data_IF_325798082005
#
_entry.id   IF_325798082005
#
_cell.length_a   1.000
_cell.length_b   1.000
_cell.length_c   1.000
_cell.angle_alpha   90.00
_cell.angle_beta   90.00
_cell.angle_gamma   90.00
#
_symmetry.space_group_name_H-M   'P 1'
#
loop_
_entity.id
_entity.type
_entity.pdbx_description
1 polymer ?
#
# COMPACT_ATOMS: atom_id res chain seq x y z
N UNK A 1 5.18 -2.21 -22.07
CA UNK A 1 4.92 -3.02 -23.02
C UNK A 1 6.16 -3.73 -23.55
N UNK A 2 7.04 -2.77 -23.61
CA UNK A 2 8.19 -3.76 -23.80
C UNK A 2 9.20 -4.97 -23.14
N UNK A 3 8.73 -4.64 -22.24
CA UNK A 3 9.22 -5.98 -20.86
C UNK A 3 7.85 -6.95 -21.25
N UNK A 4 6.99 -6.66 -21.86
CA UNK A 4 6.10 -8.14 -22.00
C UNK A 4 5.02 -8.15 -20.64
N UNK A 5 4.70 -7.23 -19.62
CA UNK A 5 3.97 -7.50 -18.22
C UNK A 5 2.79 -6.39 -18.39
N UNK A 6 2.49 -6.38 -19.67
CA UNK A 6 1.41 -5.37 -19.54
C UNK A 6 0.96 -5.79 -21.48
N UNK A 7 -0.09 -6.16 -21.64
CA UNK A 7 -0.82 -5.97 -22.94
C UNK A 7 -0.90 -4.85 -23.63
N UNK A 8 -1.31 -3.62 -23.09
CA UNK A 8 -1.86 -1.90 -23.40
C UNK A 8 -1.65 -1.67 -22.26
N UNK A 9 -1.36 -0.22 -22.46
CA UNK A 9 -1.16 1.15 -21.78
C UNK A 9 -2.02 2.11 -22.12
N UNK A 10 -2.50 2.95 -21.25
CA UNK A 10 -3.43 4.47 -21.83
C UNK A 10 -2.07 5.72 -21.04
N UNK A 11 -2.26 6.46 -21.46
CA UNK A 11 -1.90 7.98 -21.15
C UNK A 11 -2.85 8.56 -20.67
N UNK A 12 -3.86 8.56 -20.36
CA UNK A 12 -5.57 8.67 -20.02
C UNK A 12 -6.26 8.01 -19.51
N UNK A 13 -5.74 8.14 -18.08
CA UNK A 13 -6.51 6.63 -16.85
C UNK A 13 -8.22 6.47 -17.16
N UNK A 14 -8.93 7.75 -17.54
CA UNK A 14 -10.40 7.38 -17.81
C UNK A 14 -10.94 6.56 -19.26
N UNK A 15 -9.68 6.52 -19.91
CA UNK A 15 -10.19 5.67 -21.23
C UNK A 15 -9.85 4.39 -20.71
N UNK A 16 -8.76 4.09 -20.08
CA UNK A 16 -7.88 2.91 -19.53
C UNK A 16 -9.23 1.71 -18.64
N UNK A 17 -10.04 2.66 -17.79
CA UNK A 17 -11.21 2.23 -17.12
C UNK A 17 -12.29 1.82 -17.38
N UNK A 18 -12.38 2.25 -18.76
CA UNK A 18 -14.03 2.04 -19.33
C UNK A 18 -14.77 0.80 -18.98
N UNK A 19 -13.44 -0.56 -19.63
CA UNK A 19 -14.09 -1.62 -19.87
C UNK A 19 -13.83 -2.65 -18.27
N UNK A 20 -13.18 -1.86 -17.82
CA UNK A 20 -12.29 -2.79 -16.73
C UNK A 20 -13.19 -3.74 -15.87
N UNK A 21 -13.61 -4.75 -15.34
CA UNK A 21 -14.05 -5.15 -14.27
C UNK A 21 -13.67 -5.00 -12.87
N UNK A 22 -12.25 -4.92 -13.27
CA UNK A 22 -11.47 -4.83 -11.88
C UNK A 22 -10.35 -3.70 -11.94
N UNK A 23 -10.11 -2.91 -10.95
CA UNK A 23 -9.66 -1.64 -11.02
C UNK A 23 -8.07 -2.01 -9.59
N UNK A 24 -7.09 -2.01 -10.09
CA UNK A 24 -5.77 -2.02 -8.98
C UNK A 24 -5.06 -0.93 -8.62
N UNK A 25 -5.18 -0.20 -7.65
CA UNK A 25 -4.57 0.94 -7.27
C UNK A 25 -3.35 0.78 -6.70
N UNK A 26 -2.26 0.91 -7.36
CA UNK A 26 -0.96 0.59 -7.40
C UNK A 26 -0.01 1.70 -7.30
N UNK A 27 -0.31 2.73 -7.17
CA UNK A 27 -0.02 4.03 -7.00
C UNK A 27 0.72 3.99 -5.48
N UNK A 28 1.70 5.03 -5.16
CA UNK A 28 1.50 5.84 -3.70
C UNK A 28 -0.35 6.23 -2.97
N UNK A 29 -0.56 6.16 -1.95
CA UNK A 29 -1.56 5.93 -1.29
C UNK A 29 -2.17 7.91 -1.08
N UNK A 30 -1.43 8.21 -1.08
CA UNK A 30 -1.59 9.37 -0.85
C UNK A 30 -2.49 10.16 -2.31
N UNK A 31 -2.33 9.56 -3.34
CA UNK A 31 -2.91 9.91 -5.12
C UNK A 31 -4.13 9.02 -5.37
N UNK A 32 -4.26 7.99 -4.16
CA UNK A 32 -5.68 7.30 -4.83
C UNK A 32 -7.13 8.04 -4.83
N UNK A 33 -7.35 9.13 -3.96
CA UNK A 33 -8.39 9.91 -4.01
C UNK A 33 -8.64 10.43 -5.31
N UNK A 34 -7.43 11.39 -5.71
CA UNK A 34 -7.22 12.12 -6.75
C UNK A 34 -7.44 11.37 -8.03
N UNK A 35 -6.98 10.28 -7.98
CA UNK A 35 -6.67 9.14 -9.51
C UNK A 35 -8.67 8.88 -9.70
N UNK A 36 -9.13 7.98 -8.22
CA UNK A 36 -10.77 8.07 -8.35
C UNK A 36 -11.43 8.98 -8.91
N UNK A 37 -11.30 10.36 -8.41
CA UNK A 37 -11.85 11.90 -8.64
C UNK A 37 -11.63 11.89 -10.10
N UNK A 38 -10.39 11.40 -10.64
CA UNK A 38 -10.35 11.87 -12.26
C UNK A 38 -10.92 10.49 -13.28
N UNK A 39 -11.16 9.45 -12.44
CA UNK A 39 -11.72 8.21 -13.65
C UNK A 39 -12.99 8.02 -12.77
N UNK A 40 -13.94 8.64 -11.86
CA UNK A 40 -14.77 7.93 -11.15
C UNK A 40 -16.07 7.91 -12.37
N UNK A 41 -16.25 8.90 -13.28
CA UNK A 41 -17.09 9.23 -14.17
C UNK A 41 -17.02 8.53 -15.29
N UNK A 42 -16.12 7.11 -15.67
CA UNK A 42 -15.64 6.51 -16.42
C UNK A 42 -15.70 4.72 -16.16
N UNK A 43 -16.06 4.58 -14.58
CA UNK A 43 -15.94 2.99 -14.20
C UNK A 43 -17.25 2.73 -14.35
N UNK A 44 -17.28 1.40 -15.07
CA UNK A 44 -18.23 0.75 -15.33
C UNK A 44 -19.59 0.53 -14.12
N UNK A 45 -21.04 0.30 -14.29
CA UNK A 45 -21.43 -0.79 -12.75
C UNK A 45 -21.24 -1.87 -12.81
N UNK A 46 -20.91 -1.89 -11.69
CA UNK A 46 -20.36 -3.82 -11.42
C UNK A 46 -18.88 -3.89 -11.70
N UNK A 47 -18.25 -2.97 -11.91
CA UNK A 47 -16.85 -3.08 -11.17
C UNK A 47 -15.95 -3.17 -10.16
N UNK A 48 -15.15 -3.34 -9.62
CA UNK A 48 -14.55 -3.61 -8.28
C UNK A 48 -13.01 -2.93 -8.48
N UNK A 49 -13.29 -2.24 -7.13
CA UNK A 49 -12.13 -1.61 -6.96
C UNK A 49 -11.02 -2.04 -5.70
N UNK A 50 -10.04 -2.50 -6.10
CA UNK A 50 -8.81 -2.62 -5.23
C UNK A 50 -7.52 -1.46 -4.79
N UNK A 51 -7.28 -2.00 -3.84
CA UNK A 51 -5.64 -1.19 -3.84
C UNK A 51 -4.53 -2.84 -3.24
N UNK A 52 -3.09 -1.56 -3.14
CA UNK A 52 -1.83 -2.32 -2.69
C UNK A 52 -1.26 -1.69 -1.35
N UNK A 53 -2.12 -0.30 -1.03
CA UNK A 53 -1.69 0.65 -0.22
C UNK A 53 -1.02 -0.19 1.19
N UNK A 54 -0.87 0.53 2.31
CA UNK A 54 -0.03 0.18 3.70
C UNK A 54 -0.61 0.55 4.71
N UNK A 55 -1.46 1.38 4.17
CA UNK A 55 -2.72 2.00 4.93
C UNK A 55 -4.03 2.16 4.89
N UNK A 56 -4.81 1.74 5.81
CA UNK A 56 -6.30 1.07 5.53
C UNK A 56 -7.20 2.27 6.01
N UNK A 57 -7.51 2.56 7.18
CA UNK A 57 -8.72 3.18 7.67
C UNK A 57 -8.91 3.87 6.96
N UNK A 58 -8.23 5.24 6.91
CA UNK A 58 -8.43 6.77 6.52
C UNK A 58 -8.85 6.34 4.67
N UNK A 59 -7.68 5.85 4.22
CA UNK A 59 -7.78 5.54 3.05
C UNK A 59 -9.18 5.00 2.22
N UNK A 60 -9.70 3.88 2.68
CA UNK A 60 -10.90 3.37 2.40
C UNK A 60 -12.08 4.33 2.78
N UNK A 61 -12.15 5.11 4.22
CA UNK A 61 -13.39 5.87 4.38
C UNK A 61 -13.50 7.37 3.08
N UNK A 62 -12.08 7.38 2.89
CA UNK A 62 -11.69 8.67 1.63
C UNK A 62 -12.51 8.07 0.15
N UNK A 63 -12.06 6.50 0.00
CA UNK A 63 -11.95 6.39 -1.26
C UNK A 63 -13.34 5.95 -1.14
N UNK A 64 -13.91 5.23 -0.15
CA UNK A 64 -15.70 4.74 -0.24
C UNK A 64 -16.52 5.75 -0.63
N UNK A 65 -16.59 7.18 -0.18
CA UNK A 65 -17.41 7.94 -0.32
C UNK A 65 -17.29 8.95 -1.78
N UNK A 66 -15.84 8.40 -2.32
CA UNK A 66 -15.78 8.50 -4.03
C UNK A 66 -16.47 7.66 -5.31
N UNK A 67 -16.69 6.41 -4.70
CA UNK A 67 -17.29 5.05 -5.22
C UNK A 67 -18.68 5.27 -6.26
N UNK A 68 -18.48 5.31 -7.27
CA UNK A 68 -20.00 5.46 -8.44
C UNK A 68 -20.65 4.41 -7.69
N UNK A 69 -21.90 4.95 -8.07
CA UNK A 69 -23.01 3.92 -7.51
C UNK A 69 -23.37 2.71 -8.21
N UNK A 70 -23.10 1.37 -7.68
CA UNK A 70 -22.98 -0.02 -8.39
C UNK A 70 -21.04 -0.40 -8.18
N UNK A 71 -20.47 0.53 -8.18
CA UNK A 71 -19.00 -0.10 -8.28
C UNK A 71 -18.59 -0.15 -6.32
N UNK A 72 -18.32 -1.87 -6.72
CA UNK A 72 -17.15 -2.21 -5.22
C UNK A 72 -16.03 -1.86 -4.89
N UNK A 73 -16.08 -1.26 -3.88
CA UNK A 73 -14.33 -1.01 -2.94
C UNK A 73 -13.67 -2.14 -2.28
N UNK A 74 -12.95 -2.77 -2.14
CA UNK A 74 -12.45 -3.56 -1.24
C UNK A 74 -10.95 -3.74 -0.97
N UNK A 75 -10.64 -2.92 0.22
CA UNK A 75 -9.25 -2.31 0.44
C UNK A 75 -8.02 -4.01 0.53
N UNK A 76 -6.97 -3.84 0.24
CA UNK A 76 -6.03 -4.82 0.31
C UNK A 76 -4.62 -4.23 0.66
N UNK A 77 -4.01 -5.35 1.47
CA UNK A 77 -2.61 -4.82 1.26
C UNK A 77 -1.37 -6.28 1.36
N UNK A 78 -0.77 -6.32 0.26
CA UNK A 78 -0.01 -7.50 0.45
C UNK A 78 1.42 -7.28 1.14
N UNK A 79 1.71 -8.07 1.86
CA UNK A 79 2.92 -7.94 2.56
C UNK A 79 4.03 -8.41 1.82
N UNK A 80 4.05 -7.70 0.40
CA UNK A 80 5.54 -8.50 -0.33
C UNK A 80 5.89 -6.93 -0.66
N UNK A 81 7.40 -6.95 -0.56
CA UNK A 81 8.33 -6.08 -1.17
C UNK A 81 9.83 -6.44 -1.10
N UNK A 82 10.33 -5.75 -1.65
CA UNK A 82 11.74 -5.62 -1.91
C UNK A 82 12.59 -3.83 -1.58
N UNK A 83 13.52 -3.98 -0.72
CA UNK A 83 13.95 -2.43 -1.30
C UNK A 83 14.07 -1.69 -2.40
N UNK A 84 14.17 -2.51 -3.11
CA UNK A 84 14.13 -2.37 -5.30
C UNK A 84 12.56 -1.92 -5.30
N UNK A 85 12.80 -0.37 -6.57
CA UNK A 85 11.50 -0.06 -6.92
C UNK A 85 11.59 -0.25 -8.12
N UNK A 86 10.18 0.18 -8.77
CA UNK A 86 10.40 -0.15 -10.06
C UNK A 86 9.70 -1.42 -11.25
N UNK A 87 9.21 -1.33 -12.27
CA UNK A 87 8.87 -2.62 -12.74
C UNK A 87 10.01 -3.72 -12.99
N UNK A 88 11.28 -2.95 -12.97
CA UNK A 88 12.48 -3.91 -13.81
C UNK A 88 12.47 -4.81 -12.15
N UNK A 89 11.73 -4.63 -10.97
CA UNK A 89 12.06 -5.33 -10.13
C UNK A 89 11.03 -6.16 -9.85
N UNK A 90 10.05 -5.96 -10.94
CA UNK A 90 9.04 -7.04 -10.79
C UNK A 90 9.10 -8.46 -10.81
N UNK A 91 8.30 -9.23 -10.37
CA UNK A 91 8.61 -10.52 -10.38
C UNK A 91 7.07 -11.25 -10.35
N UNK A 92 6.87 -12.49 -10.83
CA UNK A 92 6.02 -13.34 -11.27
C UNK A 92 5.84 -14.43 -9.50
N UNK A 93 6.70 -14.37 -8.95
CA UNK A 93 6.68 -14.99 -7.77
C UNK A 93 6.41 -14.10 -6.32
N UNK A 94 6.13 -12.91 -7.03
CA UNK A 94 6.42 -11.85 -5.42
C UNK A 94 5.20 -12.06 -4.63
N UNK A 95 4.13 -12.45 -4.69
CA UNK A 95 3.38 -12.71 -3.78
C UNK A 95 3.18 -14.61 -3.11
N UNK A 96 4.23 -15.21 -3.81
CA UNK A 96 3.58 -16.49 -3.36
C UNK A 96 4.39 -16.47 -1.88
N UNK A 97 3.61 -17.06 -1.04
CA UNK A 97 3.94 -17.56 -0.18
C UNK A 97 3.99 -16.35 1.57
N UNK A 98 3.70 -15.15 0.47
CA UNK A 98 3.35 -14.01 1.19
C UNK A 98 2.01 -14.04 2.15
N UNK A 99 1.74 -12.72 3.02
CA UNK A 99 0.22 -12.44 3.75
C UNK A 99 0.10 -11.65 2.59
N UNK A 100 -1.61 -11.51 2.18
CA UNK A 100 -1.81 -10.50 2.08
C UNK A 100 -3.31 -10.10 2.92
N UNK A 101 -3.26 -8.81 3.27
CA UNK A 101 -4.73 -8.77 3.94
C UNK A 101 -5.16 -8.07 3.53
N UNK A 102 -6.96 -8.32 3.92
CA UNK A 102 -8.25 -7.70 3.00
C UNK A 102 -9.10 -7.44 3.74
N UNK A 103 -9.10 -6.28 4.02
CA UNK A 103 -10.10 -5.39 4.80
C UNK A 103 -11.28 -5.20 4.73
N UNK A 104 -12.46 -6.02 4.38
CA UNK A 104 -13.40 -5.49 4.41
C UNK A 104 -14.10 -4.95 6.09
N UNK A 105 -15.29 -3.92 6.17
CA UNK A 105 -16.01 -3.27 7.00
C UNK A 105 -17.16 -3.87 6.37
N UNK A 106 -18.70 -3.39 7.72
CA UNK A 106 -19.54 -3.95 7.50
C UNK A 106 -20.51 -3.85 5.97
N UNK A 107 -20.26 -2.85 5.07
CA UNK A 107 -20.97 -2.50 4.14
C UNK A 107 -20.01 -2.75 3.21
N UNK A 108 -19.35 -3.67 2.60
CA UNK A 108 -18.48 -4.74 1.76
C UNK A 108 -19.08 -5.37 1.20
N UNK A 109 -19.39 -5.35 -0.48
CA UNK A 109 -19.99 -6.31 -0.76
C UNK A 109 -19.50 -7.75 -0.91
N UNK A 110 -19.95 -8.89 -0.75
CA UNK A 110 -19.65 -9.88 -0.31
C UNK A 110 -19.11 -10.73 -2.03
N UNK A 111 -19.45 -10.66 -2.79
CA UNK A 111 -19.18 -11.34 -4.40
C UNK A 111 -18.29 -10.36 -4.22
N UNK A 112 -17.91 -9.01 -4.32
CA UNK A 112 -16.62 -8.62 -4.26
C UNK A 112 -15.29 -8.85 -3.55
N UNK A 113 -15.60 -8.89 -2.28
CA UNK A 113 -14.97 -9.20 -1.48
C UNK A 113 -14.36 -11.12 -1.70
N UNK A 114 -15.06 -11.94 -2.06
CA UNK A 114 -14.74 -13.07 -2.31
C UNK A 114 -13.75 -13.06 -3.87
N UNK A 115 -13.92 -12.25 -4.76
CA UNK A 115 -13.12 -12.15 -6.19
C UNK A 115 -12.10 -11.18 -5.68
N UNK A 116 -11.94 -10.61 -5.07
CA UNK A 116 -10.23 -9.83 -4.21
C UNK A 116 -9.66 -11.10 -3.28
N UNK A 117 -10.42 -12.21 -2.50
CA UNK A 117 -9.99 -12.64 -2.06
C UNK A 117 -9.43 -13.61 -2.68
N UNK A 118 -10.33 -14.46 -3.70
CA UNK A 118 -9.52 -15.39 -5.23
C UNK A 118 -8.33 -14.78 -5.90
N UNK A 119 -8.61 -13.17 -6.16
CA UNK A 119 -7.16 -12.77 -7.06
C UNK A 119 -6.29 -13.05 -6.22
N UNK A 120 -6.01 -12.85 -4.96
CA UNK A 120 -4.73 -12.80 -3.97
C UNK A 120 -4.19 -14.55 -3.71
N UNK A 121 -5.54 -15.03 -3.96
CA UNK A 121 -5.05 -17.00 -3.55
C UNK A 121 -4.03 -16.95 -4.92
N UNK A 122 -4.96 -17.00 -5.74
CA UNK A 122 -4.31 -17.23 -7.46
C UNK A 122 -3.06 -16.73 -7.63
N UNK A 123 -2.63 -15.16 -7.07
CA UNK A 123 -1.29 -14.93 -7.18
C UNK A 123 -0.07 -15.76 -5.73
N UNK A 124 -0.59 -16.67 -5.36
CA UNK A 124 0.16 -17.63 -4.21
C UNK A 124 0.37 -16.76 -2.84
N UNK A 125 -0.45 -15.75 -2.63
CA UNK A 125 -0.70 -15.21 -1.02
C UNK A 125 -1.33 -15.98 -0.01
N UNK A 126 -1.11 -15.87 0.94
CA UNK A 126 -2.08 -16.01 2.22
C UNK A 126 -2.64 -15.14 2.60
N UNK A 127 -4.45 -15.08 1.91
CA UNK A 127 -5.11 -14.00 2.47
C UNK A 127 -5.69 -13.99 4.18
N UNK A 128 -5.42 -12.76 4.20
CA UNK A 128 -6.00 -12.88 5.87
C UNK A 128 -7.28 -11.77 6.14
N UNK A 129 -8.27 -11.72 6.61
CA UNK A 129 -8.91 -10.93 6.70
C UNK A 129 -8.80 -10.10 8.15
N UNK A 130 -8.68 -8.61 8.32
CA UNK A 130 -9.08 -8.01 9.97
C UNK A 130 -9.81 -6.73 9.11
N UNK A 131 -10.39 -5.77 10.31
CA UNK A 131 -10.81 -4.62 10.13
C UNK A 131 -9.95 -3.65 9.65
N UNK A 132 -10.19 -2.78 9.11
CA UNK A 132 -9.35 -1.64 8.26
C UNK A 132 -8.47 -0.85 9.80
N UNK A 133 -9.26 -0.76 11.16
CA UNK A 133 -8.38 0.02 12.14
C UNK A 133 -7.71 -1.05 12.64
N UNK A 134 -7.76 -2.45 12.65
CA UNK A 134 -6.95 -3.48 13.52
C UNK A 134 -5.80 -3.83 12.40
N UNK A 135 -5.92 -3.89 10.50
CA UNK A 135 -4.86 -3.33 10.21
C UNK A 135 -3.80 -2.40 10.10
N UNK A 136 -4.15 -1.05 10.73
CA UNK A 136 -3.32 0.25 10.80
C UNK A 136 -2.69 0.38 12.00
N UNK A 137 -3.35 -0.13 12.73
CA UNK A 137 -2.99 -0.40 14.62
C UNK A 137 -1.58 -1.55 14.62
N UNK A 138 -1.89 -2.58 13.88
CA UNK A 138 -0.87 -3.71 13.83
C UNK A 138 0.56 -3.10 13.07
N UNK A 139 0.30 -2.53 11.89
CA UNK A 139 1.39 -2.23 11.02
C UNK A 139 1.86 -0.98 11.65
N UNK A 140 1.27 -0.15 12.39
CA UNK A 140 1.76 0.89 13.16
C UNK A 140 2.96 0.22 14.01
N UNK A 141 2.65 -1.13 14.52
CA UNK A 141 3.50 -1.36 15.86
C UNK A 141 4.67 -2.36 14.78
N UNK A 142 4.02 -2.91 13.85
CA UNK A 142 5.39 -3.95 12.91
C UNK A 142 5.70 -3.47 12.09
N UNK A 143 5.40 -2.67 11.88
CA UNK A 143 6.28 -2.54 10.34
C UNK A 143 6.51 -0.38 10.85
N UNK A 144 5.62 0.53 10.61
CA UNK A 144 5.40 1.94 10.86
C UNK A 144 6.65 2.15 11.97
N UNK A 145 6.42 2.03 13.13
CA UNK A 145 7.46 2.51 14.49
C UNK A 145 8.68 1.74 14.34
N UNK A 146 9.41 0.80 13.54
CA UNK A 146 9.97 0.33 13.30
C UNK A 146 10.87 1.33 12.17
N UNK A 147 10.20 1.76 11.18
CA UNK A 147 11.04 2.44 10.00
C UNK A 147 11.11 4.05 10.71
N UNK A 148 9.63 4.33 10.84
CA UNK A 148 10.41 6.20 11.48
C UNK A 148 11.58 6.51 12.31
N UNK A 149 11.62 5.06 13.21
CA UNK A 149 13.07 4.87 14.19
C UNK A 149 14.75 4.85 13.68
N UNK A 150 14.28 3.92 12.10
CA UNK A 150 15.33 4.25 11.70
C UNK A 150 15.73 5.44 10.61
N UNK A 151 14.79 6.45 10.55
CA UNK A 151 14.64 7.70 9.64
C UNK A 151 15.17 8.45 11.28
N UNK A 152 14.79 8.25 12.22
CA UNK A 152 15.71 9.08 13.64
C UNK A 152 16.70 8.81 13.70
N UNK A 153 17.19 7.24 14.04
CA UNK A 153 18.12 7.02 14.05
C UNK A 153 19.75 8.16 12.20
N UNK A 154 19.09 7.61 11.50
CA UNK A 154 20.16 8.43 10.76
C UNK A 154 20.23 9.88 10.50
N UNK A 155 18.86 11.00 11.14
CA UNK A 155 18.65 11.81 11.21
C UNK A 155 20.22 12.71 12.51
N UNK A 156 19.78 11.43 13.29
CA UNK A 156 20.36 12.43 14.68
C UNK A 156 21.28 12.09 14.58
N UNK A 157 22.68 10.35 13.74
CA UNK A 157 23.68 10.51 13.16
C UNK A 157 23.99 11.84 12.52
N UNK A 158 23.20 11.64 11.36
CA UNK A 158 23.52 13.41 10.56
C UNK A 158 23.95 14.51 11.15
N UNK A 159 23.27 14.88 11.69
CA UNK A 159 23.04 16.12 12.62
C UNK A 159 23.84 16.23 13.61
N UNK A 160 24.93 15.34 14.50
CA UNK A 160 25.69 15.00 14.67
C UNK A 160 27.51 15.59 13.85
N UNK A 161 27.20 14.89 13.06
CA UNK A 161 27.92 14.96 11.74
C UNK A 161 28.31 13.66 10.63
N UNK A 162 28.01 14.25 9.82
CA UNK A 162 27.68 13.61 8.59
C UNK A 162 29.05 12.52 8.30
N UNK A 163 29.94 13.13 8.66
CA UNK A 163 31.53 12.54 7.57
C UNK A 163 31.40 11.10 8.94
N UNK A 164 30.64 10.90 10.07
CA UNK A 164 30.81 9.64 11.07
C UNK A 164 30.03 8.79 9.79
N UNK A 165 29.32 8.70 9.13
CA UNK A 165 28.36 7.68 8.34
C UNK A 165 29.39 6.65 7.53
N UNK A 166 30.20 7.05 7.01
CA UNK A 166 31.05 5.71 6.20
C UNK A 166 31.74 5.02 7.28
N UNK A 167 31.76 5.66 8.90
CA UNK A 167 32.58 4.40 9.90
C UNK A 167 31.29 3.73 10.22
N UNK A 168 30.18 3.84 9.79
CA UNK A 168 29.08 2.70 10.10
C UNK A 168 29.71 1.39 10.00
N UNK A 169 29.48 0.63 11.03
CA UNK A 169 29.45 -1.43 10.41
C UNK A 169 28.02 -1.83 10.50
N UNK A 170 28.71 -2.79 10.11
CA UNK A 170 27.60 -3.81 9.69
C UNK A 170 25.81 -3.45 10.74
N UNK A 171 26.06 -2.93 11.78
CA UNK A 171 25.05 -3.21 12.56
C UNK A 171 23.97 -1.48 12.02
N UNK A 172 24.74 -0.71 12.08
CA UNK A 172 23.75 0.56 11.51
C UNK A 172 23.47 0.43 10.30
N UNK A 173 24.30 -0.50 9.22
CA UNK A 173 23.51 -0.69 8.37
C UNK A 173 22.23 -1.52 8.09
N UNK A 174 22.36 -2.53 9.46
CA UNK A 174 21.19 -3.75 8.83
C UNK A 174 20.24 -2.61 9.36
N UNK A 175 20.33 -1.92 10.97
CA UNK A 175 19.10 -1.01 11.53
C UNK A 175 18.70 -0.17 10.47
N UNK A 176 19.40 0.54 9.77
CA UNK A 176 19.00 1.96 8.55
C UNK A 176 18.97 1.45 7.46
N UNK A 177 18.89 0.18 6.65
CA UNK A 177 18.53 -0.54 5.55
C UNK A 177 16.83 0.07 5.02
N UNK A 178 16.37 -0.62 5.84
CA UNK A 178 14.80 0.32 5.44
C UNK A 178 14.58 1.88 5.03
N UNK A 179 15.16 2.99 5.83
CA UNK A 179 15.59 3.93 5.62
C UNK A 179 15.58 4.87 4.36
N UNK A 180 16.11 3.50 3.26
CA UNK A 180 16.26 3.73 1.99
C UNK A 180 14.73 4.01 0.90
N UNK A 181 13.59 3.39 1.96
CA UNK A 181 12.84 3.21 1.58
C UNK A 181 12.38 5.09 0.97
N UNK A 182 11.02 5.11 -0.33
CA UNK A 182 11.10 6.53 -0.82
C UNK A 182 10.25 7.52 0.34
N UNK A 183 10.17 8.17 0.39
CA UNK A 183 10.68 9.81 1.45
C UNK A 183 8.51 9.90 1.08
N UNK A 184 8.39 9.68 -0.04
CA UNK A 184 6.63 10.09 -0.22
C UNK A 184 6.04 8.98 0.33
N UNK A 185 6.30 7.91 0.24
CA UNK A 185 5.61 6.80 0.58
C UNK A 185 5.07 7.03 1.88
N UNK A 186 6.06 7.07 2.68
CA UNK A 186 6.38 6.68 4.38
C UNK A 186 6.18 8.39 4.79
N UNK A 187 5.88 9.48 4.24
CA UNK A 187 4.83 10.94 4.16
C UNK A 187 3.92 10.47 4.04
N UNK A 188 3.18 9.75 3.74
CA UNK A 188 1.95 9.52 3.43
C UNK A 188 1.77 8.36 4.18
N UNK A 189 2.14 7.13 4.38
CA UNK A 189 1.67 6.45 5.75
C UNK A 189 1.87 6.62 7.36
N UNK A 190 2.40 8.00 7.70
CA UNK A 190 2.90 8.80 8.22
C UNK A 190 1.29 9.59 8.76
N UNK A 191 1.02 10.20 7.40
CA UNK A 191 0.04 10.85 7.74
C UNK A 191 -1.18 10.51 7.74
N UNK A 192 -1.77 8.90 7.14
CA UNK A 192 -2.57 8.42 7.36
C UNK A 192 -2.91 7.36 8.26
N UNK A 193 -1.52 7.14 8.74
CA UNK A 193 -1.48 6.30 10.16
C UNK A 193 -1.22 7.01 11.06
N UNK A 194 -1.35 8.02 11.53
CA UNK A 194 -0.62 8.61 12.56
C UNK A 194 -1.02 8.63 13.71
N UNK A 195 -2.33 8.12 14.23
CA UNK A 195 -2.66 8.11 15.46
C UNK A 195 -2.82 6.71 16.33
N UNK A 196 -2.24 5.62 15.44
CA UNK A 196 -1.61 4.17 15.57
C UNK A 196 -0.25 4.37 15.91
N UNK A 197 0.58 5.11 14.86
CA UNK A 197 1.86 5.81 15.07
C UNK A 197 2.25 6.12 16.48
N UNK A 198 1.69 7.57 16.55
CA UNK A 198 1.95 8.15 18.29
C UNK A 198 1.15 7.07 19.27
N UNK A 199 0.82 6.27 19.12
CA UNK A 199 0.19 5.38 20.56
C UNK A 199 1.73 4.11 20.33
N UNK A 200 2.00 3.85 18.80
CA UNK A 200 3.49 2.85 19.14
C UNK A 200 4.52 3.54 19.57
N UNK A 201 4.93 5.02 19.52
CA UNK A 201 5.80 6.09 20.20
C UNK A 201 6.25 6.01 21.39
N UNK A 202 4.66 6.28 21.99
CA UNK A 202 4.45 6.77 23.36
C UNK A 202 4.79 5.09 24.02
N UNK A 203 4.65 3.94 23.16
CA UNK A 203 5.14 2.05 24.08
C UNK A 203 6.53 2.36 23.63
N UNK A 204 7.37 3.60 22.89
CA UNK A 204 8.53 2.75 22.77
C UNK A 204 9.43 3.74 24.20
#
# INVERSE_FOLDING_TARGET
KDLGVIDEFSTEPAEGVKDADLILLATPVGQFSEIIEGIRNHIKPGSIVTDVGSVKAKVIKELKKLMPKGVSFVGAHPIAGKECSGVNAASPDLFNNTRCIITPDENTDKTALEKVFELWNTLGAKTVLMSPDEHDAIFAAVSHLPHVLAYVLINAIMDLNETILPHGGRGLRDMTRIALSPPELWRDICHYNKEHILKSLDCF
#
